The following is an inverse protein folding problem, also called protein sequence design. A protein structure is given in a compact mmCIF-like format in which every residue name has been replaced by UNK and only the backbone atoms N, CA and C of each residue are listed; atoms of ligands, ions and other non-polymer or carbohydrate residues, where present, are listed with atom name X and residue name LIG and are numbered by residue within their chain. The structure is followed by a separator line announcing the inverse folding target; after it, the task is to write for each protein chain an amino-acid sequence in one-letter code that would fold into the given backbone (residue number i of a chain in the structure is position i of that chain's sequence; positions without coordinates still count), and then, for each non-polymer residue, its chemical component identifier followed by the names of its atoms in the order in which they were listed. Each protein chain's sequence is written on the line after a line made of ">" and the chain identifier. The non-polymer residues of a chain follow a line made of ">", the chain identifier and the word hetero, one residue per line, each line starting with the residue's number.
data_IF_145622538877
#
_entry.id   IF_145622538877
#
_cell.length_a   1.000
_cell.length_b   1.000
_cell.length_c   1.000
_cell.angle_alpha   90.00
_cell.angle_beta   90.00
_cell.angle_gamma   90.00
#
_symmetry.space_group_name_H-M   'P 1'
#
loop_
_entity.id
_entity.type
_entity.pdbx_description
1 polymer ?
#
# COMPACT_ATOMS: atom_id res chain seq x y z
N UNK A 1 -10.78 -14.61 14.92
CA UNK A 1 -10.31 -13.05 15.10
C UNK A 1 -10.56 -11.96 15.01
N UNK A 2 -10.72 -10.84 15.92
CA UNK A 2 -11.19 -9.61 15.32
C UNK A 2 -9.95 -8.92 14.27
N UNK A 3 -9.82 -8.62 13.00
CA UNK A 3 -9.42 -7.93 12.11
C UNK A 3 -9.40 -6.36 12.39
N UNK A 4 -8.28 -5.78 12.53
CA UNK A 4 -8.39 -4.57 12.79
C UNK A 4 -9.07 -3.79 11.75
N UNK A 5 -10.35 -2.66 12.26
CA UNK A 5 -11.06 -2.35 11.04
C UNK A 5 -10.10 -1.16 10.16
N UNK A 6 -9.65 -1.35 9.10
CA UNK A 6 -11.11 -1.67 7.97
C UNK A 6 -11.44 -2.36 7.07
N UNK A 7 -10.17 -3.26 7.68
CA UNK A 7 -9.95 -5.05 7.14
C UNK A 7 -11.45 -5.78 7.26
N UNK A 8 -11.94 -6.37 6.35
CA UNK A 8 -12.70 -7.45 5.80
C UNK A 8 -12.33 -8.54 5.77
N UNK A 9 -13.50 -9.51 5.74
CA UNK A 9 -13.59 -11.00 5.27
C UNK A 9 -14.06 -11.38 4.72
N UNK A 10 -14.36 -11.98 3.15
CA UNK A 10 -15.31 -11.93 2.48
C UNK A 10 -15.88 -13.77 2.68
N UNK A 11 -16.91 -13.97 3.11
CA UNK A 11 -17.47 -15.32 3.88
C UNK A 11 -17.28 -16.25 2.72
N UNK A 12 -17.67 -16.16 1.33
CA UNK A 12 -17.31 -17.11 0.37
C UNK A 12 -15.81 -17.49 -0.06
N UNK A 13 -15.11 -16.58 -0.45
CA UNK A 13 -13.37 -16.88 -1.34
C UNK A 13 -12.64 -16.41 0.14
N UNK A 14 -13.30 -16.44 1.52
CA UNK A 14 -12.43 -16.02 2.80
C UNK A 14 -11.04 -15.55 2.31
N UNK A 15 -11.05 -14.55 1.31
CA UNK A 15 -10.67 -13.37 0.81
C UNK A 15 -10.48 -12.11 2.02
N UNK A 16 -9.73 -11.77 2.35
CA UNK A 16 -9.16 -10.46 3.05
C UNK A 16 -9.68 -9.04 2.19
N UNK A 17 -10.68 -7.91 2.29
CA UNK A 17 -10.62 -7.13 1.83
C UNK A 17 -11.07 -5.43 2.47
N UNK A 18 -10.56 -4.60 1.73
CA UNK A 18 -10.86 -2.89 2.54
C UNK A 18 -12.29 -2.80 1.49
N UNK A 19 -13.21 -1.63 2.24
CA UNK A 19 -14.37 -1.56 1.53
C UNK A 19 -14.06 -0.15 1.48
N UNK A 20 -14.45 0.70 0.18
CA UNK A 20 -14.40 1.86 0.14
C UNK A 20 -15.53 2.64 1.12
N UNK A 21 -15.41 3.85 2.01
CA UNK A 21 -16.04 4.40 2.90
C UNK A 21 -17.21 5.19 1.73
N UNK A 22 -16.69 5.82 1.03
CA UNK A 22 -18.13 6.72 0.04
C UNK A 22 -18.43 6.26 -1.08
N UNK A 23 -18.07 4.89 -1.71
CA UNK A 23 -18.37 4.17 -2.63
C UNK A 23 -18.33 2.66 -2.01
N UNK A 24 -19.12 2.45 -1.48
CA UNK A 24 -19.80 0.84 -0.95
C UNK A 24 -19.59 -0.44 -1.40
N UNK A 25 -19.85 -0.01 -3.15
CA UNK A 25 -20.31 -1.14 -4.18
C UNK A 25 -18.63 -1.00 -4.43
N UNK A 26 -17.12 -0.37 -4.20
CA UNK A 26 -16.20 -0.81 -4.46
C UNK A 26 -14.92 -1.28 -3.60
N UNK A 27 -14.46 -2.43 -3.42
CA UNK A 27 -13.88 -2.70 -2.79
C UNK A 27 -12.07 -2.83 -3.32
N UNK A 28 -10.58 -3.00 -2.52
CA UNK A 28 -9.53 -3.14 -2.55
C UNK A 28 -9.48 -4.63 -1.87
N UNK A 29 -8.80 -5.47 -3.13
CA UNK A 29 -8.86 -6.77 -2.49
C UNK A 29 -7.06 -7.42 -2.87
N UNK A 30 -6.39 -8.33 -2.68
CA UNK A 30 -5.03 -9.03 -2.88
C UNK A 30 -5.70 -9.04 -4.61
N UNK A 31 -4.30 -9.23 -5.50
CA UNK A 31 -4.51 -9.10 -6.81
C UNK A 31 -4.40 -10.96 -6.84
N UNK A 32 -5.32 -10.95 -8.30
CA UNK A 32 -5.40 -11.90 -8.51
C UNK A 32 -4.62 -12.34 -10.20
N UNK A 33 -4.15 -13.55 -10.12
CA UNK A 33 -3.33 -14.19 -11.89
C UNK A 33 -4.37 -13.86 -12.59
N UNK A 34 -5.49 -14.01 -12.66
CA UNK A 34 -6.73 -14.39 -13.21
C UNK A 34 -7.54 -12.81 -13.96
N UNK A 35 -6.99 -12.03 -12.95
CA UNK A 35 -6.95 -10.37 -13.76
C UNK A 35 -6.38 -10.12 -14.72
N UNK A 36 -5.30 -10.53 -15.63
CA UNK A 36 -4.44 -10.67 -16.39
C UNK A 36 -5.07 -10.46 -17.39
N UNK A 37 -6.63 -10.84 -18.35
CA UNK A 37 -7.05 -10.18 -19.45
C UNK A 37 -8.21 -9.10 -19.56
N UNK A 38 -8.69 -8.83 -18.50
CA UNK A 38 -8.72 -7.46 -18.15
C UNK A 38 -8.33 -6.03 -17.49
N UNK A 39 -6.85 -6.92 -17.38
CA UNK A 39 -5.72 -5.45 -16.85
C UNK A 39 -4.89 -5.62 -18.65
N UNK A 40 -5.31 -6.27 -19.38
CA UNK A 40 -4.71 -6.42 -20.58
C UNK A 40 -5.35 -5.02 -21.26
N UNK A 41 -7.00 -5.14 -21.36
CA UNK A 41 -7.64 -4.31 -21.88
C UNK A 41 -8.13 -2.89 -21.38
N UNK A 42 -7.61 -3.05 -20.10
CA UNK A 42 -7.81 -1.49 -19.82
C UNK A 42 -6.75 -0.75 -19.53
N UNK A 43 -5.32 -1.58 -20.27
CA UNK A 43 -4.11 -1.14 -19.94
C UNK A 43 -3.56 -0.56 -21.52
N UNK A 44 -4.86 -1.10 -22.29
CA UNK A 44 -4.69 -0.93 -23.91
C UNK A 44 -6.15 0.34 -24.42
N UNK A 45 -6.68 0.63 -23.19
CA UNK A 45 -7.67 1.43 -23.59
C UNK A 45 -7.48 2.57 -23.48
N UNK A 46 -7.55 3.88 -24.79
CA UNK A 46 -7.38 4.86 -24.91
C UNK A 46 -8.08 6.28 -23.62
N UNK A 47 -8.81 5.94 -22.77
CA UNK A 47 -9.10 6.18 -21.80
C UNK A 47 -8.11 6.58 -20.60
N UNK A 48 -7.32 5.16 -20.79
CA UNK A 48 -6.85 4.77 -19.75
C UNK A 48 -5.17 4.89 -19.85
N UNK A 49 -4.40 4.60 -20.67
CA UNK A 49 -3.03 4.57 -21.45
C UNK A 49 -2.66 5.82 -21.58
N UNK A 50 -3.59 6.80 -22.40
CA UNK A 50 -2.63 8.04 -22.74
C UNK A 50 -2.23 8.91 -21.32
N UNK A 51 -3.28 8.68 -20.10
CA UNK A 51 -2.98 9.36 -18.95
C UNK A 51 -1.71 8.86 -17.91
N UNK A 52 -1.37 7.39 -19.03
CA UNK A 52 0.12 6.71 -17.88
C UNK A 52 1.48 7.22 -18.67
N UNK A 53 2.67 6.95 -17.83
CA UNK A 53 3.06 7.10 -18.05
C UNK A 53 4.10 6.02 -18.46
N UNK A 54 4.08 4.73 -17.93
CA UNK A 54 3.93 3.66 -17.84
C UNK A 54 2.85 3.09 -17.41
N UNK A 55 2.54 1.39 -17.87
CA UNK A 55 4.06 0.49 -18.76
C UNK A 55 3.27 0.60 -19.84
N UNK A 56 4.49 -0.17 -20.76
CA UNK A 56 4.67 -0.21 -22.32
C UNK A 56 3.12 0.13 -23.13
N UNK A 57 3.09 0.48 -24.08
CA UNK A 57 2.25 0.54 -24.94
C UNK A 57 2.42 0.15 -26.73
N UNK A 58 2.00 -1.31 -26.90
CA UNK A 58 0.69 -1.54 -26.53
C UNK A 58 1.21 -2.86 -25.58
N UNK A 59 0.34 -2.49 -24.60
CA UNK A 59 0.53 -3.76 -23.34
C UNK A 59 0.19 -5.15 -23.32
N UNK A 60 1.25 -5.81 -23.26
CA UNK A 60 0.93 -7.15 -23.55
C UNK A 60 0.14 -8.44 -22.86
N UNK A 61 0.10 -9.16 -22.98
CA UNK A 61 -0.16 -10.49 -22.03
C UNK A 61 1.04 -10.89 -21.26
N UNK A 62 2.03 -10.95 -21.69
CA UNK A 62 3.60 -11.09 -21.34
C UNK A 62 3.34 -9.99 -20.21
N UNK A 63 3.80 -9.02 -20.49
CA UNK A 63 3.63 -7.79 -19.59
C UNK A 63 2.55 -8.13 -18.46
N UNK A 64 1.15 -8.41 -18.16
CA UNK A 64 0.45 -8.31 -17.58
C UNK A 64 0.62 -9.71 -16.54
N UNK A 65 1.19 -10.87 -17.03
CA UNK A 65 1.42 -11.89 -16.48
C UNK A 65 2.36 -12.11 -15.58
N UNK A 66 3.23 -11.09 -16.15
CA UNK A 66 4.81 -10.74 -15.02
C UNK A 66 4.25 -9.72 -14.02
N UNK A 67 3.99 -8.93 -14.24
CA UNK A 67 2.98 -8.00 -13.31
C UNK A 67 2.21 -8.06 -12.54
N UNK A 68 1.34 -9.31 -12.81
CA UNK A 68 0.32 -9.78 -11.48
C UNK A 68 1.54 -11.26 -10.66
N UNK A 69 2.20 -11.85 -11.54
CA UNK A 69 3.37 -12.84 -10.32
C UNK A 69 3.84 -11.80 -9.54
N UNK A 70 4.28 -11.08 -10.08
CA UNK A 70 5.29 -9.99 -9.23
C UNK A 70 4.19 -9.59 -7.61
N UNK A 71 3.33 -9.04 -8.45
CA UNK A 71 2.20 -8.04 -7.19
C UNK A 71 1.27 -9.29 -6.37
N UNK A 72 1.06 -10.05 -6.75
CA UNK A 72 0.29 -11.64 -5.94
C UNK A 72 1.74 -11.96 -5.34
N UNK A 73 2.75 -11.96 -5.62
CA UNK A 73 3.78 -12.99 -4.84
C UNK A 73 4.01 -11.55 -3.64
N UNK A 74 4.19 -10.70 -3.92
CA UNK A 74 4.53 -9.67 -3.27
C UNK A 74 3.43 -9.64 -1.72
N UNK A 75 1.94 -9.54 -2.40
CA UNK A 75 1.14 -9.29 -1.55
C UNK A 75 1.05 -10.72 -0.24
N UNK A 76 1.24 -11.32 -1.32
CA UNK A 76 0.96 -13.22 -0.51
C UNK A 76 1.76 -13.39 0.86
N UNK A 77 3.50 -12.70 0.68
CA UNK A 77 4.37 -12.72 1.60
C UNK A 77 4.12 -11.23 2.99
N UNK A 78 3.07 -10.54 2.23
CA UNK A 78 2.58 -9.25 3.62
C UNK A 78 1.11 -9.89 4.24
N UNK A 79 0.66 -10.59 3.48
CA UNK A 79 -0.88 -11.17 3.92
C UNK A 79 -0.32 -12.49 5.30
N UNK A 80 0.47 -13.04 4.90
CA UNK A 80 1.20 -14.16 5.96
C UNK A 80 1.47 -13.15 7.14
N UNK A 81 2.01 -12.35 6.75
CA UNK A 81 2.34 -11.02 8.18
C UNK A 81 1.12 -10.24 8.71
N UNK A 82 -0.20 -10.89 8.18
CA UNK A 82 -1.30 -9.85 8.57
C UNK A 82 -1.72 -10.24 10.35
N UNK A 83 -0.87 -11.11 10.76
CA UNK A 83 -0.86 -11.15 12.33
C UNK A 83 -0.29 -10.13 13.20
N UNK A 84 0.78 -9.49 12.30
CA UNK A 84 1.43 -8.50 13.11
C UNK A 84 0.28 -7.24 12.63
N UNK A 85 0.36 -6.25 13.70
CA UNK A 85 -0.56 -4.95 13.61
C UNK A 85 0.39 -4.04 12.58
N UNK A 86 1.25 -4.44 12.48
CA UNK A 86 1.80 -3.48 11.84
C UNK A 86 2.75 -3.88 10.38
N UNK A 87 2.33 -4.20 9.04
CA UNK A 87 3.24 -4.46 7.78
C UNK A 87 3.61 -3.19 7.38
N UNK A 88 4.98 -3.84 6.70
CA UNK A 88 5.73 -2.74 5.81
C UNK A 88 5.30 -3.04 4.38
N UNK A 89 3.71 -2.25 4.08
CA UNK A 89 3.63 -2.36 2.83
C UNK A 89 2.15 -2.41 2.78
N UNK A 90 1.68 -2.54 1.54
CA UNK A 90 -0.30 -3.10 1.54
C UNK A 90 -0.35 -4.05 0.55
N UNK A 91 -0.97 -5.22 1.23
CA UNK A 91 -0.84 -6.55 0.45
C UNK A 91 -2.17 -6.60 -0.37
N UNK A 92 -3.23 -5.02 -0.32
CA UNK A 92 -4.28 -4.84 -1.10
C UNK A 92 -3.96 -3.58 -2.43
N UNK A 93 -4.42 -4.23 -3.73
CA UNK A 93 -3.41 -3.52 -4.80
C UNK A 93 -4.94 -3.43 -6.03
N UNK A 94 -5.89 -4.52 -5.73
CA UNK A 94 -6.52 -4.50 -6.85
C UNK A 94 -8.35 -3.93 -6.84
N UNK A 95 -8.67 -2.96 -7.63
CA UNK A 95 -9.97 -2.64 -7.53
C UNK A 95 -10.52 -3.08 -8.00
N UNK A 96 -12.09 -3.55 -7.30
CA UNK A 96 -12.94 -4.25 -7.56
C UNK A 96 -14.38 -3.79 -7.81
N UNK A 97 -15.54 -3.84 -8.16
CA UNK A 97 -16.97 -3.18 -8.37
C UNK A 97 -17.33 -4.63 -8.17
N UNK A 98 -18.24 -4.15 -6.89
CA UNK A 98 -19.19 -5.52 -6.58
C UNK A 98 -20.24 -5.46 -7.06
N UNK A 99 -21.39 -5.89 -7.77
CA UNK A 99 -22.39 -5.98 -8.21
C UNK A 99 -23.65 -6.67 -7.44
N UNK A 100 -24.78 -6.49 -7.81
CA UNK A 100 -25.97 -6.63 -6.89
C UNK A 100 -26.15 -8.16 -6.56
N UNK A 101 -25.46 -8.96 -7.19
CA UNK A 101 -25.94 -10.58 -7.07
C UNK A 101 -24.42 -10.96 -6.24
N UNK A 102 -23.41 -10.27 -5.66
CA UNK A 102 -22.60 -9.94 -4.92
C UNK A 102 -21.39 -10.84 -5.59
N UNK A 103 -21.24 -10.89 -6.60
CA UNK A 103 -20.22 -10.91 -7.66
C UNK A 103 -18.91 -9.70 -7.55
N UNK A 104 -18.15 -10.17 -7.80
CA UNK A 104 -16.87 -8.84 -8.08
C UNK A 104 -16.37 -9.00 -9.52
N UNK A 105 -16.19 -7.68 -10.01
CA UNK A 105 -15.78 -7.76 -11.51
C UNK A 105 -14.46 -6.36 -11.17
N UNK A 106 -13.07 -7.06 -11.61
CA UNK A 106 -12.24 -6.09 -11.63
C UNK A 106 -12.35 -4.76 -12.73
N UNK A 107 -11.98 -3.72 -11.97
CA UNK A 107 -11.93 -2.31 -12.36
C UNK A 107 -11.00 -1.55 -12.76
N UNK A 108 -9.18 -2.13 -12.44
CA UNK A 108 -7.80 -1.74 -11.81
C UNK A 108 -7.37 -1.85 -11.46
N UNK A 109 -6.39 -1.07 -10.68
CA UNK A 109 -5.39 -1.37 -9.55
C UNK A 109 -4.65 -0.02 -8.82
N UNK A 110 -4.20 0.41 -8.00
CA UNK A 110 -3.70 1.16 -7.17
C UNK A 110 -2.73 0.75 -6.27
N UNK A 111 -1.55 1.26 -6.58
CA UNK A 111 -0.31 0.59 -5.49
C UNK A 111 -0.36 1.93 -4.38
N UNK A 112 0.32 1.67 -3.39
CA UNK A 112 0.57 2.34 -1.98
C UNK A 112 1.94 1.67 -1.84
N UNK A 113 2.58 2.30 -1.94
CA UNK A 113 4.47 2.08 -2.10
C UNK A 113 5.22 3.18 -0.94
N UNK A 114 6.40 3.20 -0.57
CA UNK A 114 6.86 4.15 0.05
C UNK A 114 7.48 4.93 -1.18
N UNK A 115 7.37 6.32 -1.07
CA UNK A 115 7.60 7.71 -1.86
C UNK A 115 9.07 7.25 -2.47
N UNK A 116 9.50 7.49 -3.56
CA UNK A 116 10.63 7.46 -4.24
C UNK A 116 11.17 8.79 -4.92
N UNK A 117 10.38 9.62 -3.85
CA UNK A 117 10.69 11.38 -4.71
C UNK A 117 10.72 11.31 -6.11
N UNK A 118 10.11 10.97 -6.93
CA UNK A 118 10.17 11.37 -8.33
C UNK A 118 10.35 12.78 -8.77
N UNK A 119 9.64 13.02 -8.14
CA UNK A 119 9.75 14.74 -8.24
C UNK A 119 11.01 15.96 -8.32
N UNK A 120 11.68 15.06 -6.97
CA UNK A 120 12.87 15.77 -6.99
C UNK A 120 14.35 15.51 -7.79
N UNK A 121 14.46 16.33 -8.41
CA UNK A 121 16.02 16.61 -9.57
C UNK A 121 16.99 16.75 -9.34
N UNK A 122 17.19 17.30 -7.34
CA UNK A 122 18.97 17.03 -7.04
C UNK A 122 19.29 15.40 -7.02
N UNK A 123 20.06 15.18 -7.83
CA UNK A 123 20.72 13.94 -7.90
C UNK A 123 21.42 13.48 -6.78
N UNK A 124 21.86 14.42 -6.01
CA UNK A 124 22.94 14.20 -5.00
C UNK A 124 22.05 13.86 -3.79
N UNK A 125 21.12 14.70 -3.60
CA UNK A 125 20.13 14.43 -2.61
C UNK A 125 18.83 13.35 -2.46
N UNK A 126 18.24 13.25 -3.97
CA UNK A 126 17.33 12.57 -3.78
C UNK A 126 17.72 10.66 -3.25
N UNK A 127 19.00 10.23 -3.71
CA UNK A 127 19.42 8.61 -3.34
C UNK A 127 19.60 8.92 -2.01
N UNK A 128 19.83 10.05 -0.54
CA UNK A 128 20.08 9.90 0.61
C UNK A 128 18.34 9.87 1.10
N UNK A 129 17.16 10.84 0.36
CA UNK A 129 15.95 10.86 0.68
C UNK A 129 15.12 9.57 0.70
N UNK A 130 15.52 9.00 -0.72
CA UNK A 130 15.22 7.29 -0.88
C UNK A 130 15.49 6.62 -0.14
N UNK A 131 16.67 6.84 0.63
CA UNK A 131 17.54 5.84 1.46
C UNK A 131 17.03 5.76 2.78
N UNK A 132 16.88 7.42 3.14
CA UNK A 132 16.04 7.19 4.55
C UNK A 132 14.40 6.76 5.11
N UNK A 133 14.10 7.07 3.74
CA UNK A 133 12.55 6.81 3.65
C UNK A 133 11.93 5.14 3.35
N UNK A 134 13.09 4.71 2.84
CA UNK A 134 12.96 2.88 2.49
C UNK A 134 13.75 2.32 3.90
N UNK A 135 14.43 3.09 4.45
CA UNK A 135 15.33 2.58 5.77
C UNK A 135 14.49 2.55 7.05
N UNK A 136 13.41 3.74 7.10
CA UNK A 136 12.35 3.56 8.41
C UNK A 136 11.93 1.96 8.42
N UNK A 137 11.51 1.95 10.09
CA UNK A 137 10.63 0.87 10.41
C UNK A 137 9.32 0.99 10.01
N UNK A 138 8.63 -0.16 10.00
CA UNK A 138 7.42 -0.39 9.59
C UNK A 138 6.15 0.51 10.85
N UNK A 139 5.57 1.13 10.43
CA UNK A 139 4.90 1.87 11.60
C UNK A 139 5.18 3.25 11.68
N UNK A 140 6.73 3.71 11.62
CA UNK A 140 6.81 5.20 11.57
C UNK A 140 5.92 6.34 10.99
N UNK A 141 5.73 7.24 11.68
CA UNK A 141 4.65 8.15 11.27
C UNK A 141 5.21 9.03 10.20
N UNK A 142 6.72 9.28 10.21
CA UNK A 142 7.60 9.90 8.80
C UNK A 142 7.93 9.25 7.64
N UNK A 143 7.29 7.74 7.42
CA UNK A 143 7.20 7.00 6.10
C UNK A 143 6.40 8.01 5.34
N UNK A 144 6.76 8.42 4.51
CA UNK A 144 5.97 8.77 3.18
C UNK A 144 5.98 7.82 2.62
N UNK A 145 4.56 7.48 1.92
CA UNK A 145 3.77 6.74 1.42
C UNK A 145 3.49 7.28 -0.58
N UNK A 146 3.41 7.06 -1.20
CA UNK A 146 2.96 7.00 -2.27
C UNK A 146 1.36 6.18 -2.44
N UNK A 147 0.84 7.00 -3.54
CA UNK A 147 -0.69 6.33 -3.94
C UNK A 147 -0.79 6.64 -5.28
N UNK A 148 -0.69 5.57 -6.09
CA UNK A 148 -0.63 5.56 -7.77
C UNK A 148 1.00 5.61 -8.17
N UNK A 149 0.93 4.63 -8.99
CA UNK A 149 2.32 4.30 -9.45
C UNK A 149 3.11 5.13 -10.05
N UNK A 150 4.29 5.83 -10.18
CA UNK A 150 5.24 7.16 -11.01
C UNK A 150 4.69 7.17 -12.36
N UNK A 151 4.12 8.46 -12.75
CA UNK A 151 4.54 9.41 -11.83
C UNK A 151 3.30 10.66 -11.43
N UNK A 152 2.29 10.12 -11.26
CA UNK A 152 0.89 10.77 -10.68
C UNK A 152 0.70 10.35 -9.27
N UNK A 153 1.34 10.49 -8.02
CA UNK A 153 1.34 10.07 -6.89
C UNK A 153 0.34 11.55 -6.13
N UNK A 154 -0.08 11.06 -5.20
CA UNK A 154 -1.09 11.31 -4.17
C UNK A 154 0.49 11.01 -2.97
N UNK A 155 0.75 12.00 -2.52
CA UNK A 155 0.93 12.12 -1.07
C UNK A 155 0.47 12.01 0.25
N UNK A 156 0.69 10.69 0.56
CA UNK A 156 0.11 10.40 1.96
C UNK A 156 1.36 10.38 3.33
N UNK A 157 0.77 11.11 4.20
CA UNK A 157 1.52 10.98 5.58
C UNK A 157 0.07 10.05 6.29
N UNK A 158 0.97 9.31 6.83
CA UNK A 158 0.34 8.43 8.52
C UNK A 158 -0.36 9.77 9.73
N UNK A 159 -1.49 9.60 10.08
CA UNK A 159 -1.74 10.44 11.31
C UNK A 159 -0.74 9.36 12.65
N UNK A 160 0.46 10.27 13.27
CA UNK A 160 0.95 9.23 14.57
C UNK A 160 0.04 8.38 15.07
N UNK A 161 -0.06 6.97 15.06
CA UNK A 161 -1.11 6.39 15.80
C UNK A 161 -0.13 5.88 17.55
N UNK A 162 -1.43 6.38 18.38
CA UNK A 162 -0.79 5.97 20.13
C UNK A 162 -0.45 4.42 20.20
N UNK A 163 0.83 4.58 20.00
CA UNK A 163 1.58 3.92 20.88
C UNK A 163 1.63 1.67 20.55
N UNK A 164 1.08 2.06 19.25
CA UNK A 164 1.20 -0.07 18.63
C UNK A 164 2.81 -0.19 18.18
N UNK A 165 3.86 -0.58 18.65
CA UNK A 165 4.77 -1.14 18.23
C UNK A 165 5.16 -2.61 17.79
N UNK A 166 5.26 -3.58 16.66
CA UNK A 166 5.65 -4.24 16.40
C UNK A 166 7.17 -5.23 17.00
N UNK A 167 7.32 -5.65 17.90
CA UNK A 167 8.71 -6.33 18.37
C UNK A 167 9.04 -7.66 17.58
N UNK A 168 9.83 -7.04 16.54
CA UNK A 168 10.38 -8.39 15.81
C UNK A 168 11.63 -9.27 16.43
N UNK A 169 11.40 -10.04 17.13
CA UNK A 169 12.03 -11.46 18.06
C UNK A 169 13.31 -11.13 17.73
N UNK A 170 14.57 -10.67 18.53
CA UNK A 170 15.88 -10.48 18.07
C UNK A 170 16.47 -8.66 17.67
N UNK A 171 15.51 -7.97 17.98
CA UNK A 171 16.27 -6.85 17.86
C UNK A 171 15.98 -6.13 19.16
N UNK A 172 17.14 -6.28 20.17
CA UNK A 172 17.23 -5.08 21.53
C UNK A 172 17.67 -3.57 20.55
N UNK A 173 16.68 -2.52 20.93
CA UNK A 173 16.99 -1.22 20.48
C UNK A 173 18.50 -0.67 21.27
N UNK A 174 19.45 0.05 20.94
CA UNK A 174 20.49 0.57 21.52
C UNK A 174 20.15 2.07 22.51
N UNK A 175 18.96 2.12 22.32
CA UNK A 175 18.73 4.03 23.15
C UNK A 175 17.67 3.70 24.14
N UNK A 176 18.56 4.61 25.14
CA UNK A 176 18.39 4.41 26.57
C UNK A 176 16.95 5.57 26.88
N UNK A 177 15.73 4.81 27.27
CA UNK A 177 14.66 5.53 27.71
C UNK A 177 14.87 7.44 28.29
N UNK A 178 14.32 8.32 27.20
CA UNK A 178 13.94 9.57 27.66
C UNK A 178 12.87 9.63 28.94
N UNK A 179 13.45 9.77 29.83
CA UNK A 179 12.95 10.03 31.10
C UNK A 179 12.43 11.08 30.80
N UNK A 180 11.07 11.48 31.45
CA UNK A 180 10.06 12.57 31.95
C UNK A 180 11.08 13.94 32.27
N UNK A 181 10.87 15.10 31.50
CA UNK A 181 11.19 16.01 31.89
C UNK A 181 9.90 17.33 31.82
N UNK A 182 9.43 17.78 33.04
CA UNK A 182 8.59 19.23 33.26
C UNK A 182 9.05 19.11 34.53
N UNK A 183 9.79 20.32 34.78
CA UNK A 183 8.47 20.92 35.24
C UNK A 183 8.98 22.66 35.02
N UNK A 184 8.35 23.70 35.47
CA UNK A 184 7.42 24.20 35.74
C UNK A 184 7.06 25.66 35.97
N UNK A 185 5.66 25.90 36.35
CA UNK A 185 5.00 27.20 36.55
C UNK A 185 5.55 27.75 37.54
N UNK A 186 5.75 28.98 37.82
CA UNK A 186 5.84 29.70 39.49
C UNK A 186 4.35 30.13 39.70
N UNK A 187 3.73 29.85 40.65
CA UNK A 187 2.84 30.87 40.93
C UNK A 187 3.32 31.59 41.79
N UNK A 188 3.19 33.52 42.16
CA UNK A 188 2.90 34.46 43.08
C UNK A 188 2.40 35.33 41.99
#
# INVERSE_FOLDING_TARGET
>A
MNHPAPLQINQATKEPFIRLRRHPNIVVTPPRLTDSDALVQLLNDPRVHEWLKGPPYPYTQQDADSWLKFTTDASGELLGKLECPVVDGCPFSSLREISDDGTDTFIGSVTLDRWGYPLITDVEKKPQLVKENFQRAAGDPDIMWTIGGVPRCILWRPNKPDGAQCRLPGTESPWPGDHDRRPGHPAA
#
